data_IF_618451655507
#
_entry.id   IF_618451655507
#
_cell.length_a   1.000
_cell.length_b   1.000
_cell.length_c   1.000
_cell.angle_alpha   90.00
_cell.angle_beta   90.00
_cell.angle_gamma   90.00
#
_symmetry.space_group_name_H-M   'P 1'
#
loop_
_entity.id
_entity.type
_entity.pdbx_description
1 polymer ?
#
# COMPACT_ATOMS: atom_id res chain seq x y z
N UNK A 1 37.59 29.24 49.97
CA UNK A 1 36.47 28.68 49.29
C UNK A 1 36.36 29.28 48.22
N UNK A 2 36.96 28.44 47.16
CA UNK A 2 36.70 28.45 45.73
C UNK A 2 35.25 28.33 45.08
N UNK A 3 34.63 29.42 44.73
CA UNK A 3 33.69 28.96 44.03
C UNK A 3 33.54 28.10 43.46
N UNK A 4 33.16 26.87 42.77
CA UNK A 4 33.17 26.29 41.81
C UNK A 4 31.89 26.52 41.12
N UNK A 5 32.25 28.04 40.04
CA UNK A 5 31.41 27.98 38.93
C UNK A 5 31.62 26.95 37.69
N UNK A 6 30.28 26.10 38.04
CA UNK A 6 29.45 25.03 37.40
C UNK A 6 29.85 25.58 36.05
N UNK A 7 30.61 25.29 35.06
CA UNK A 7 29.95 25.83 33.88
C UNK A 7 29.22 25.35 33.26
N UNK A 8 27.81 25.72 33.05
CA UNK A 8 26.79 25.24 32.76
C UNK A 8 26.80 25.12 31.29
N UNK A 9 27.53 25.67 30.63
CA UNK A 9 28.10 25.28 28.57
C UNK A 9 27.87 24.07 28.61
N UNK A 10 28.20 23.02 29.27
CA UNK A 10 28.64 21.58 28.51
C UNK A 10 26.93 20.82 28.78
N UNK A 11 26.56 21.42 29.90
CA UNK A 11 24.81 20.34 30.15
C UNK A 11 24.04 21.25 29.62
N UNK A 12 24.07 22.56 28.31
CA UNK A 12 23.49 23.62 27.93
C UNK A 12 23.28 22.73 26.82
N UNK A 13 24.28 22.61 25.66
CA UNK A 13 24.98 21.50 24.99
C UNK A 13 24.66 20.22 24.83
N UNK A 14 24.33 19.55 26.24
CA UNK A 14 24.21 18.09 26.13
C UNK A 14 22.63 18.15 26.28
N UNK A 15 22.17 18.77 26.89
CA UNK A 15 20.30 19.03 26.70
C UNK A 15 19.87 19.45 25.25
N UNK A 16 20.55 20.34 24.12
CA UNK A 16 19.98 20.53 23.47
C UNK A 16 20.80 19.69 22.03
N UNK A 17 21.42 19.00 22.31
CA UNK A 17 21.48 17.68 21.33
C UNK A 17 20.49 16.64 21.82
N UNK A 18 20.35 16.21 22.89
CA UNK A 18 19.13 15.22 23.24
C UNK A 18 17.48 15.45 22.62
N UNK A 19 17.29 17.00 22.61
CA UNK A 19 16.51 17.87 22.32
C UNK A 19 16.58 17.57 20.52
N UNK A 20 17.80 17.43 19.84
CA UNK A 20 17.70 17.59 18.48
C UNK A 20 17.67 15.99 18.31
N UNK A 21 18.30 15.27 18.80
CA UNK A 21 18.26 13.18 18.72
C UNK A 21 16.78 13.21 18.87
N UNK A 22 15.97 13.28 19.65
CA UNK A 22 14.83 13.62 20.25
C UNK A 22 14.03 13.64 18.53
N UNK A 23 14.10 14.49 18.69
CA UNK A 23 13.22 15.41 17.10
C UNK A 23 13.48 14.70 16.09
N UNK A 24 14.94 14.16 15.49
CA UNK A 24 15.10 13.83 14.33
C UNK A 24 14.57 12.06 14.16
N UNK A 25 14.54 11.64 15.87
CA UNK A 25 13.95 10.05 15.74
C UNK A 25 12.30 10.23 15.55
N UNK A 26 11.45 11.52 16.16
CA UNK A 26 10.11 11.87 16.00
C UNK A 26 10.07 12.18 14.62
N UNK A 27 10.49 12.71 13.43
CA UNK A 27 10.49 12.97 12.33
C UNK A 27 10.65 11.77 11.53
N UNK A 28 11.57 10.87 11.81
CA UNK A 28 11.88 9.79 10.82
C UNK A 28 10.44 8.62 11.13
N UNK A 29 9.98 8.56 12.34
CA UNK A 29 8.87 7.72 12.84
C UNK A 29 7.49 8.31 12.13
N UNK A 30 7.19 9.64 11.64
CA UNK A 30 6.32 10.38 11.23
C UNK A 30 6.28 10.17 9.74
N UNK A 31 7.32 10.07 9.07
CA UNK A 31 7.68 9.98 7.96
C UNK A 31 7.84 8.40 7.16
N UNK A 32 7.99 7.22 8.23
CA UNK A 32 7.49 5.74 8.01
C UNK A 32 6.41 5.85 8.07
N UNK A 33 5.91 6.47 9.30
CA UNK A 33 4.20 5.96 9.28
C UNK A 33 3.23 6.95 7.84
N UNK A 34 3.57 7.97 7.58
CA UNK A 34 3.48 8.59 6.36
C UNK A 34 3.34 7.83 4.86
N UNK A 35 4.52 7.26 4.83
CA UNK A 35 4.79 5.98 3.50
C UNK A 35 3.46 4.63 3.91
N UNK A 36 3.50 3.90 5.19
CA UNK A 36 2.96 2.80 5.09
C UNK A 36 1.78 3.69 4.69
N UNK A 37 1.03 4.61 5.16
CA UNK A 37 -0.44 4.71 5.00
C UNK A 37 -0.68 5.54 3.64
N UNK A 38 0.10 6.14 3.18
CA UNK A 38 0.23 6.59 1.87
C UNK A 38 -0.01 5.33 0.83
N UNK A 39 1.42 3.99 0.99
CA UNK A 39 0.64 2.82 -0.07
C UNK A 39 -0.47 1.96 0.80
N UNK A 40 -1.02 1.98 1.68
CA UNK A 40 -2.10 1.56 1.55
C UNK A 40 -2.87 1.89 1.00
N UNK A 41 -3.25 3.22 1.16
CA UNK A 41 -4.06 4.22 0.56
C UNK A 41 -4.37 3.98 -1.20
N UNK A 42 -3.16 3.78 -1.86
CA UNK A 42 -2.82 4.12 -3.12
C UNK A 42 -3.14 2.49 -3.13
N UNK A 43 -2.84 0.98 -2.63
CA UNK A 43 -3.41 -0.23 -2.75
C UNK A 43 -4.64 0.11 -3.03
N UNK A 44 -5.04 0.13 -1.74
CA UNK A 44 -6.63 0.22 -1.95
C UNK A 44 -7.34 0.76 -2.91
N UNK A 45 -6.93 1.94 -3.50
CA UNK A 45 -7.62 2.71 -4.33
C UNK A 45 -7.20 2.02 -6.20
N UNK A 46 -6.20 1.20 -6.15
CA UNK A 46 -5.89 0.15 -7.14
C UNK A 46 -6.67 -0.61 -7.41
N UNK A 47 -6.76 -1.54 -6.05
CA UNK A 47 -7.87 -2.60 -6.05
C UNK A 47 -9.55 -2.15 -6.49
N UNK A 48 -9.54 -0.68 -6.05
CA UNK A 48 -10.72 -0.70 -5.94
C UNK A 48 -11.13 -0.45 -7.14
N UNK A 49 -10.41 0.33 -8.16
CA UNK A 49 -10.46 0.18 -10.08
C UNK A 49 -10.16 -0.70 -10.33
N UNK A 50 -9.79 -1.80 -10.69
CA UNK A 50 -9.75 -3.25 -11.14
C UNK A 50 -11.23 -3.63 -10.60
N UNK A 51 -11.55 -3.41 -9.13
CA UNK A 51 -13.26 -4.13 -8.72
C UNK A 51 -14.01 -3.28 -9.56
N UNK A 52 -13.66 -1.99 -9.46
CA UNK A 52 -14.76 -1.00 -10.72
C UNK A 52 -15.05 -1.66 -12.27
N UNK A 53 -13.57 -1.68 -12.84
CA UNK A 53 -13.49 -2.38 -14.19
C UNK A 53 -14.34 -3.76 -14.30
N UNK A 54 -14.30 -4.79 -13.59
CA UNK A 54 -14.68 -5.71 -13.46
C UNK A 54 -16.40 -5.85 -13.30
N UNK A 55 -16.71 -4.64 -12.17
CA UNK A 55 -18.36 -4.59 -12.03
C UNK A 55 -19.01 -3.71 -13.25
N UNK A 56 -17.89 -3.16 -14.29
CA UNK A 56 -18.61 -2.66 -15.50
C UNK A 56 -19.31 -4.29 -16.45
N UNK A 57 -18.69 -4.60 -16.48
CA UNK A 57 -18.58 -6.19 -17.54
C UNK A 57 -19.85 -6.66 -16.46
N UNK A 58 -19.82 -6.80 -15.29
CA UNK A 58 -20.85 -7.89 -14.22
C UNK A 58 -22.07 -7.53 -14.69
N UNK A 59 -22.05 -6.08 -14.14
CA UNK A 59 -23.34 -4.85 -13.96
C UNK A 59 -24.26 -4.95 -15.54
N UNK A 60 -23.50 -5.19 -16.30
CA UNK A 60 -24.10 -5.29 -18.05
C UNK A 60 -24.33 -6.67 -18.13
N UNK A 61 -23.99 -7.64 -17.64
CA UNK A 61 -24.12 -9.02 -17.65
C UNK A 61 -25.95 -8.80 -17.08
N UNK A 62 -25.66 -9.07 -16.08
CA UNK A 62 -27.07 -9.11 -15.00
C UNK A 62 -27.96 -7.82 -15.61
N UNK A 63 -27.76 -6.96 -16.13
CA UNK A 63 -29.03 -6.21 -17.00
C UNK A 63 -29.72 -6.85 -17.62
N UNK A 64 -28.87 -7.40 -18.78
CA UNK A 64 -28.96 -8.06 -19.72
C UNK A 64 -29.31 -9.44 -19.50
N UNK A 65 -29.50 -10.10 -18.27
CA UNK A 65 -29.72 -11.72 -18.28
C UNK A 65 -28.92 -12.41 -18.07
N UNK A 66 -27.59 -11.75 -18.35
CA UNK A 66 -26.40 -12.89 -18.19
C UNK A 66 -25.88 -13.14 -17.03
N UNK A 67 -25.55 -14.25 -16.79
CA UNK A 67 -24.70 -14.17 -15.73
C UNK A 67 -23.55 -13.40 -15.47
N UNK A 68 -23.19 -12.32 -15.34
CA UNK A 68 -22.35 -11.52 -15.24
C UNK A 68 -21.09 -11.93 -14.22
N UNK A 69 -19.45 -12.04 -14.59
CA UNK A 69 -18.55 -12.52 -14.26
C UNK A 69 -18.51 -13.72 -14.71
N UNK A 70 -19.56 -14.76 -14.77
CA UNK A 70 -19.70 -15.80 -15.21
C UNK A 70 -19.28 -16.46 -16.68
N UNK A 71 -18.67 -17.13 -17.11
CA UNK A 71 -18.97 -17.83 -18.82
C UNK A 71 -19.47 -19.67 -18.55
N UNK A 72 -20.54 -20.10 -19.70
CA UNK A 72 -20.78 -21.34 -19.53
C UNK A 72 -19.67 -22.04 -20.10
N UNK A 73 -19.08 -23.22 -19.29
CA UNK A 73 -18.47 -23.97 -19.37
C UNK A 73 -18.48 -25.84 -18.80
N UNK A 74 -18.90 -26.29 -19.79
CA UNK A 74 -18.42 -28.01 -19.80
C UNK A 74 -19.58 -28.69 -18.71
N UNK A 75 -20.82 -28.14 -18.52
CA UNK A 75 -21.86 -28.60 -17.75
C UNK A 75 -21.97 -27.55 -16.40
N UNK A 76 -21.25 -26.98 -16.23
CA UNK A 76 -21.29 -25.60 -14.84
C UNK A 76 -21.19 -24.15 -15.47
N UNK A 77 -20.50 -23.60 -14.23
CA UNK A 77 -20.89 -22.02 -14.95
C UNK A 77 -19.16 -21.88 -14.09
N UNK A 78 -18.09 -21.47 -14.88
CA UNK A 78 -16.94 -21.01 -14.33
C UNK A 78 -16.53 -19.10 -14.36
N UNK A 79 -15.78 -18.76 -13.23
CA UNK A 79 -15.45 -17.31 -13.06
C UNK A 79 -14.95 -16.66 -14.29
N UNK A 80 -15.54 -15.66 -14.97
CA UNK A 80 -14.50 -14.86 -15.73
C UNK A 80 -14.12 -13.18 -15.10
N UNK A 81 -13.01 -13.42 -14.23
CA UNK A 81 -12.62 -12.57 -13.60
C UNK A 81 -11.72 -11.76 -14.19
N UNK A 82 -11.07 -10.30 -14.63
CA UNK A 82 -10.07 -9.78 -14.94
C UNK A 82 -9.57 -9.69 -13.47
N UNK A 83 -7.71 -9.95 -12.92
CA UNK A 83 -7.46 -9.45 -12.01
C UNK A 83 -6.71 -7.98 -12.40
N UNK A 84 -7.21 -7.39 -13.49
CA UNK A 84 -6.33 -6.10 -14.35
C UNK A 84 -4.81 -6.05 -13.50
N UNK A 85 -3.73 -4.94 -14.32
CA UNK A 85 -2.34 -4.55 -14.04
C UNK A 85 -2.76 -4.22 -12.41
N UNK A 86 -2.47 -4.53 -11.24
CA UNK A 86 -2.82 -3.54 -10.41
C UNK A 86 -1.19 -3.20 -10.17
N UNK A 87 -0.52 -3.91 -10.76
CA UNK A 87 0.61 -3.22 -10.57
C UNK A 87 1.21 -1.67 -11.33
N UNK A 88 0.70 -1.86 -12.59
CA UNK A 88 0.70 -0.95 -13.80
C UNK A 88 0.03 0.43 -12.63
N UNK A 89 -1.20 0.24 -12.31
CA UNK A 89 -1.74 1.49 -11.55
C UNK A 89 -1.29 2.09 -10.47
N UNK A 90 -0.65 0.87 -9.81
CA UNK A 90 0.03 1.35 -8.66
C UNK A 90 1.35 2.54 -8.91
N UNK A 91 2.01 1.72 -10.31
CA UNK A 91 3.32 2.31 -10.75
C UNK A 91 2.80 3.90 -11.24
N UNK A 92 1.26 4.07 -11.93
CA UNK A 92 1.23 5.09 -11.95
C UNK A 92 0.45 6.38 -11.29
N UNK A 93 -0.26 5.73 -10.35
CA UNK A 93 -0.31 6.39 -8.81
C UNK A 93 0.71 6.94 -8.23
N UNK A 94 1.83 5.92 -7.93
CA UNK A 94 2.71 6.09 -6.77
C UNK A 94 3.91 6.84 -7.58
N UNK A 95 3.95 6.62 -8.96
CA UNK A 95 5.34 7.13 -9.92
C UNK A 95 6.39 6.01 -9.11
N UNK A 96 6.26 5.02 -9.33
CA UNK A 96 7.04 3.59 -9.11
C UNK A 96 7.95 3.13 -10.58
N UNK A 97 8.85 2.93 -10.44
CA UNK A 97 9.47 2.15 -11.27
C UNK A 97 9.89 0.57 -11.17
N UNK A 98 9.32 -0.44 -12.40
CA UNK A 98 9.24 -1.54 -12.20
C UNK A 98 11.14 -2.24 -12.35
N UNK A 99 11.59 -3.14 -11.38
CA UNK A 99 12.53 -3.85 -11.56
C UNK A 99 12.36 -5.21 -11.64
N UNK A 100 11.11 -5.93 -12.12
CA UNK A 100 10.76 -7.33 -12.35
C UNK A 100 10.30 -7.93 -11.04
N UNK A 101 11.01 -7.76 -9.69
CA UNK A 101 10.33 -8.64 -8.50
C UNK A 101 9.97 -7.48 -7.65
N UNK A 102 10.14 -6.51 -7.93
CA UNK A 102 10.04 -5.46 -6.85
C UNK A 102 9.90 -4.24 -7.94
N UNK A 103 8.90 -3.21 -7.18
CA UNK A 103 8.39 -1.96 -7.93
C UNK A 103 8.94 -0.61 -6.63
N UNK A 104 9.78 -0.09 -7.12
CA UNK A 104 10.44 1.09 -6.24
C UNK A 104 10.04 2.42 -6.28
N UNK A 105 9.86 3.02 -5.43
CA UNK A 105 9.52 4.45 -5.57
C UNK A 105 11.14 5.52 -5.57
N UNK A 106 11.54 6.15 -6.07
CA UNK A 106 12.85 6.64 -5.91
C UNK A 106 12.50 8.38 -5.97
N UNK A 107 13.59 9.32 -5.31
CA UNK A 107 13.25 10.79 -5.00
C UNK A 107 14.53 11.23 -5.35
N UNK A 108 14.62 12.69 -5.08
CA UNK A 108 15.97 13.24 -5.35
C UNK A 108 16.62 13.16 -7.35
N UNK A 109 15.29 13.32 -7.88
CA UNK A 109 15.78 12.74 -9.27
C UNK A 109 16.09 11.40 -9.75
N UNK A 110 15.85 10.41 -8.87
CA UNK A 110 16.30 8.93 -9.29
C UNK A 110 17.21 7.99 -8.70
N UNK A 111 17.65 9.35 -7.51
CA UNK A 111 19.07 9.02 -7.09
C UNK A 111 19.03 7.92 -5.74
N UNK A 112 17.71 8.46 -4.83
CA UNK A 112 17.53 7.58 -3.53
C UNK A 112 16.08 6.82 -3.99
N UNK A 113 16.38 5.74 -3.13
CA UNK A 113 15.34 5.01 -2.87
C UNK A 113 14.37 6.10 -1.79
N UNK A 114 12.78 5.48 -1.83
CA UNK A 114 12.01 6.01 -0.70
C UNK A 114 11.90 4.75 -0.20
N UNK A 115 10.98 3.96 -0.77
CA UNK A 115 10.85 2.81 -0.55
C UNK A 115 10.93 1.48 -1.60
N UNK A 116 10.41 0.34 -1.68
CA UNK A 116 9.51 -0.54 -2.34
C UNK A 116 8.62 -1.29 -2.73
N UNK A 117 8.00 -2.22 -2.87
CA UNK A 117 6.93 -2.93 -2.98
C UNK A 117 7.15 -3.86 -3.50
N UNK A 118 7.16 -5.15 -2.81
CA UNK A 118 7.13 -6.62 -4.01
C UNK A 118 6.07 -7.65 -3.27
N UNK A 119 6.11 -8.79 -3.76
CA UNK A 119 5.01 -9.67 -3.88
C UNK A 119 3.61 -9.64 -3.35
N UNK A 120 3.34 -8.79 -4.25
CA UNK A 120 1.88 -8.40 -4.43
C UNK A 120 0.93 -9.42 -5.04
N UNK A 121 0.07 -9.99 -3.83
CA UNK A 121 -0.78 -11.33 -4.28
C UNK A 121 -2.44 -10.39 -4.43
N UNK A 122 -2.83 -10.51 -5.34
CA UNK A 122 -4.54 -9.96 -5.15
C UNK A 122 -5.26 -11.41 -5.50
N UNK A 123 -6.24 -11.37 -4.43
CA UNK A 123 -7.30 -12.64 -4.37
C UNK A 123 -8.94 -11.04 -4.48
N UNK A 124 -9.68 -11.82 -5.59
CA UNK A 124 -10.70 -11.17 -5.99
C UNK A 124 -11.89 -12.30 -5.57
N UNK A 125 -12.49 -12.58 -5.01
CA UNK A 125 -14.03 -13.41 -4.51
C UNK A 125 -15.05 -12.77 -5.49
N UNK A 126 -15.82 -13.28 -6.07
CA UNK A 126 -16.88 -12.63 -6.89
C UNK A 126 -17.79 -12.40 -5.98
N UNK A 127 -18.58 -12.26 -6.47
CA UNK A 127 -20.40 -12.62 -5.97
C UNK A 127 -21.18 -13.79 -6.44
N UNK A 128 -21.21 -14.60 -5.47
CA UNK A 128 -22.15 -15.79 -5.65
C UNK A 128 -23.57 -15.65 -6.69
N UNK A 129 -23.39 -16.77 -7.57
CA UNK A 129 -24.51 -16.90 -8.54
C UNK A 129 -25.64 -17.64 -7.51
N UNK A 130 -25.76 -16.66 -7.09
CA UNK A 130 -27.40 -16.68 -5.74
C UNK A 130 -28.61 -15.82 -6.11
N UNK A 131 -29.73 -15.99 -5.93
CA UNK A 131 -30.84 -14.75 -5.90
C UNK A 131 -30.58 -14.15 -4.97
N UNK A 132 -30.06 -14.22 -3.79
CA UNK A 132 -29.79 -13.30 -2.28
C UNK A 132 -29.03 -12.37 -3.28
N UNK A 133 -29.21 -11.44 -3.03
CA UNK A 133 -28.68 -10.37 -3.55
C UNK A 133 -27.35 -8.97 -3.01
N UNK A 134 -27.07 -9.99 -1.57
CA UNK A 134 -26.48 -9.87 -0.54
C UNK A 134 -24.83 -9.39 -0.48
N UNK A 135 -24.87 -10.41 -2.03
CA UNK A 135 -23.32 -10.63 -2.18
C UNK A 135 -22.31 -9.16 -2.27
N UNK A 136 -21.21 -9.78 -2.11
CA UNK A 136 -20.13 -8.12 -1.83
C UNK A 136 -19.26 -8.60 -2.72
N UNK A 137 -18.68 -7.88 -3.32
CA UNK A 137 -17.29 -8.25 -4.61
C UNK A 137 -16.00 -8.12 -3.40
N UNK A 138 -15.31 -8.88 -2.96
CA UNK A 138 -14.27 -8.60 -2.27
C UNK A 138 -12.70 -8.49 -2.70
N UNK A 139 -11.92 -7.99 -2.84
CA UNK A 139 -10.78 -7.81 -2.97
C UNK A 139 -9.56 -7.84 -1.60
N UNK A 140 -8.97 -9.13 -1.67
CA UNK A 140 -7.66 -8.89 -0.36
C UNK A 140 -6.60 -8.65 -1.23
N UNK A 141 -5.53 -7.69 -0.92
CA UNK A 141 -4.20 -7.44 -1.64
C UNK A 141 -2.86 -7.76 -0.55
N UNK A 142 -1.68 -8.49 -0.38
CA UNK A 142 -1.18 -8.83 0.42
C UNK A 142 0.22 -8.47 -0.21
N UNK A 143 0.92 -8.07 0.78
CA UNK A 143 2.36 -7.26 -0.12
C UNK A 143 3.44 -7.03 0.72
N UNK A 144 4.36 -7.02 0.52
CA UNK A 144 5.66 -6.64 1.48
C UNK A 144 6.15 -4.95 1.13
N UNK A 145 6.51 -3.58 2.53
CA UNK A 145 6.72 -2.77 2.10
C UNK A 145 8.21 -3.05 2.66
N UNK A 146 8.97 -2.58 2.11
CA UNK A 146 10.12 -1.83 2.49
C UNK A 146 10.40 -1.01 2.70
N UNK A 147 10.96 -0.06 3.79
CA UNK A 147 11.06 1.34 3.79
C UNK A 147 12.82 1.83 4.57
N UNK A 148 13.47 2.68 3.69
CA UNK A 148 14.51 2.58 4.01
C UNK A 148 14.82 3.31 5.41
N UNK A 149 15.57 3.19 6.39
CA UNK A 149 15.65 4.17 7.90
C UNK A 149 16.86 5.16 7.63
N UNK A 150 16.81 6.08 7.76
CA UNK A 150 17.12 7.65 7.50
C UNK A 150 17.76 8.09 8.67
N UNK A 151 17.95 7.30 9.84
CA UNK A 151 18.32 8.04 11.06
C UNK A 151 20.10 7.49 11.19
N UNK A 152 20.24 8.66 11.31
CA UNK A 152 21.89 8.74 11.98
C UNK A 152 22.80 9.13 10.97
N UNK A 153 24.38 8.86 10.79
CA UNK A 153 25.21 8.19 9.90
C UNK A 153 25.40 6.66 9.40
N UNK A 154 24.83 5.50 9.98
CA UNK A 154 24.73 4.41 9.74
C UNK A 154 23.61 3.79 9.24
N UNK A 155 23.92 3.38 7.93
CA UNK A 155 22.57 2.26 7.56
C UNK A 155 21.97 1.60 8.41
N UNK A 156 20.67 2.09 8.90
CA UNK A 156 20.10 0.75 9.55
C UNK A 156 19.39 -0.15 8.57
N UNK A 157 18.94 -0.97 9.31
CA UNK A 157 18.30 -2.35 8.37
C UNK A 157 17.31 -1.13 7.76
N UNK A 158 16.27 -2.03 6.60
CA UNK A 158 15.33 -1.50 6.11
C UNK A 158 14.57 -1.72 7.11
N UNK A 159 12.88 -0.89 7.13
CA UNK A 159 11.63 -1.22 7.64
C UNK A 159 10.99 -2.38 7.11
N UNK A 160 10.01 -3.76 7.00
CA UNK A 160 9.98 -4.03 6.74
C UNK A 160 8.08 -4.30 7.38
N UNK A 161 7.65 -4.45 6.46
CA UNK A 161 6.10 -4.22 6.57
C UNK A 161 5.09 -5.24 5.69
N UNK A 162 4.27 -6.36 6.25
CA UNK A 162 4.00 -7.24 5.90
C UNK A 162 2.30 -6.68 5.71
N UNK A 163 1.85 -6.09 4.44
CA UNK A 163 0.26 -5.21 4.83
C UNK A 163 -0.74 -6.18 3.58
N UNK A 164 -1.72 -6.06 4.52
CA UNK A 164 -2.70 -6.39 4.12
C UNK A 164 -3.87 -5.48 3.81
N UNK A 165 -4.45 -5.35 2.67
CA UNK A 165 -5.31 -4.04 2.15
C UNK A 165 -6.45 -5.23 2.03
N UNK A 166 -7.79 -4.79 2.24
CA UNK A 166 -9.16 -5.19 1.72
C UNK A 166 -9.87 -3.75 0.94
N UNK A 167 -10.58 -4.15 0.38
CA UNK A 167 -11.34 -3.33 -0.57
C UNK A 167 -12.74 -4.24 -1.13
N UNK A 168 -13.94 -3.56 -0.41
CA UNK A 168 -15.37 -4.16 -0.86
C UNK A 168 -15.80 -3.00 -1.22
N UNK A 169 -16.78 -3.71 -2.33
CA UNK A 169 -17.15 -3.27 -3.27
C UNK A 169 -18.96 -4.31 -2.90
N UNK A 170 -20.38 -2.60 -2.61
CA UNK A 170 -21.45 -3.14 -2.55
C UNK A 170 -22.28 -2.81 -3.81
N UNK A 171 -22.58 -3.55 -4.80
CA UNK A 171 -23.43 -3.14 -5.50
C UNK A 171 -24.99 -2.02 -5.40
N UNK A 172 -24.79 -0.92 -5.58
CA UNK A 172 -26.17 -0.02 -5.09
C UNK A 172 -27.00 0.04 -6.05
N UNK A 173 -28.58 -0.87 -6.22
CA UNK A 173 -29.03 -0.60 -7.41
C UNK A 173 -30.63 0.47 -7.08
#
# INVERSE_FOLDING_TARGET
MSGQEGNGIPLAVASALVVLFLFCGISEYARLNLIAVGVRDAVQEAILSTVNDNYDDVYHGVREGYSGGYYPSGGGWDESLDYGDVYGVLDELLGMEDHGSYHVKLVDGGQKEEYRISGLDVTIQNVPLTSDSSGRFLADATFLLQVPVRFGASSLPDMQIHMKVQAAYTPVF
#
